data_IF_261264282588
#
_entry.id   IF_261264282588
#
_cell.length_a   1.000
_cell.length_b   1.000
_cell.length_c   1.000
_cell.angle_alpha   90.00
_cell.angle_beta   90.00
_cell.angle_gamma   90.00
#
_symmetry.space_group_name_H-M   'P 1'
#
loop_
_entity.id
_entity.type
_entity.pdbx_description
1 polymer ?
#
# COMPACT_ATOMS: atom_id res chain seq x y z
N UNK A 1 -0.71 9.93 -20.03
CA UNK A 1 -1.17 9.14 -19.33
C UNK A 1 -1.61 8.28 -19.02
N UNK A 2 -0.77 7.03 -18.36
CA UNK A 2 -0.11 6.20 -18.14
C UNK A 2 -1.57 5.37 -17.36
N UNK A 3 -2.67 5.92 -17.05
CA UNK A 3 -3.60 4.92 -16.36
C UNK A 3 -4.88 5.39 -16.55
N UNK A 4 -4.79 5.98 -18.16
CA UNK A 4 -6.36 6.17 -18.69
C UNK A 4 -7.45 5.51 -18.71
N UNK A 5 -8.36 6.28 -18.11
CA UNK A 5 -9.64 4.83 -17.94
C UNK A 5 -9.85 4.04 -16.93
N UNK A 6 -8.22 3.67 -16.34
CA UNK A 6 -8.31 2.58 -15.38
C UNK A 6 -9.11 2.99 -13.99
N UNK A 7 -9.67 1.95 -13.36
CA UNK A 7 -10.24 1.83 -12.44
C UNK A 7 -9.85 1.37 -11.21
N UNK A 8 -8.83 2.47 -9.77
CA UNK A 8 -8.21 1.70 -9.22
C UNK A 8 -8.75 2.36 -7.62
N UNK A 9 -8.61 1.28 -7.07
CA UNK A 9 -8.62 1.14 -5.50
C UNK A 9 -7.54 1.21 -4.94
N UNK A 10 -7.35 2.25 -3.94
CA UNK A 10 -6.03 2.53 -3.34
C UNK A 10 -6.48 2.31 -1.38
N UNK A 11 -6.27 1.59 -0.87
CA UNK A 11 -6.93 1.07 1.06
C UNK A 11 -5.49 2.24 1.66
N UNK A 12 -6.31 2.75 2.82
CA UNK A 12 -5.40 3.58 3.37
C UNK A 12 -5.04 5.16 2.78
N UNK A 13 -5.96 5.18 1.73
CA UNK A 13 -5.35 6.90 1.05
C UNK A 13 -5.96 8.20 1.84
N UNK A 14 -6.31 7.86 2.95
CA UNK A 14 -6.36 9.59 4.13
C UNK A 14 -4.94 10.36 3.93
N UNK A 15 -3.77 9.26 4.08
CA UNK A 15 -2.91 10.12 4.37
C UNK A 15 -1.71 9.42 3.15
N UNK A 16 -0.46 9.85 4.23
CA UNK A 16 1.22 9.45 3.67
C UNK A 16 0.96 8.61 2.22
N UNK A 17 1.50 8.12 2.16
CA UNK A 17 1.75 6.97 1.00
C UNK A 17 0.77 6.58 -0.07
N UNK A 18 -0.19 6.25 0.54
CA UNK A 18 -1.59 5.75 0.06
C UNK A 18 -2.11 7.16 -0.48
N UNK A 19 -2.06 8.35 0.00
CA UNK A 19 -2.38 9.79 -0.58
C UNK A 19 -1.88 9.99 -1.99
N UNK A 20 -0.51 9.93 -1.62
CA UNK A 20 0.10 10.01 -2.72
C UNK A 20 0.23 9.23 -4.09
N UNK A 21 -0.12 8.24 -4.13
CA UNK A 21 -0.59 6.87 -4.65
C UNK A 21 -1.79 7.42 -5.34
N UNK A 22 -2.99 7.69 -4.63
CA UNK A 22 -4.35 8.01 -5.23
C UNK A 22 -3.95 9.34 -5.99
N UNK A 23 -3.56 10.52 -5.37
CA UNK A 23 -3.19 11.52 -6.38
C UNK A 23 -2.50 11.85 -7.61
N UNK A 24 -1.72 10.71 -7.11
CA UNK A 24 -0.48 10.44 -8.37
C UNK A 24 -1.54 9.79 -10.12
N UNK A 25 -2.22 8.58 -9.29
CA UNK A 25 -2.66 7.82 -10.22
C UNK A 25 -4.22 8.45 -10.94
N UNK A 26 -4.73 9.63 -10.51
CA UNK A 26 -5.82 10.85 -11.07
C UNK A 26 -4.91 11.05 -12.15
N UNK A 27 -3.81 12.13 -11.40
CA UNK A 27 -3.47 12.42 -12.69
C UNK A 27 -2.64 11.82 -13.99
N UNK A 28 -2.64 10.71 -13.71
CA UNK A 28 -2.55 9.78 -14.74
C UNK A 28 -3.68 9.73 -15.31
N UNK A 29 -4.80 10.08 -14.84
CA UNK A 29 -5.64 9.68 -15.63
C UNK A 29 -7.22 8.27 -15.46
N UNK A 30 -6.88 7.90 -13.79
CA UNK A 30 -7.66 7.04 -13.43
C UNK A 30 -8.43 7.50 -12.54
N UNK A 31 -9.08 6.40 -13.17
CA UNK A 31 -10.68 6.59 -11.77
C UNK A 31 -10.57 6.01 -10.49
N UNK A 32 -10.07 6.73 -9.59
CA UNK A 32 -9.30 6.51 -8.07
C UNK A 32 -10.59 6.21 -6.73
N UNK A 33 -10.70 5.19 -6.25
CA UNK A 33 -11.11 5.59 -4.98
C UNK A 33 -10.50 5.16 -3.75
N UNK A 34 -10.80 6.22 -3.18
CA UNK A 34 -9.68 6.59 -2.01
C UNK A 34 -10.71 6.19 -0.83
N UNK A 35 -9.82 4.94 -0.13
CA UNK A 35 -10.28 3.87 1.08
C UNK A 35 -9.81 4.42 2.18
N UNK A 36 -10.62 4.87 2.93
CA UNK A 36 -10.21 5.26 4.79
C UNK A 36 -11.53 4.73 5.20
N UNK A 37 -10.87 4.78 6.60
CA UNK A 37 -11.74 3.60 7.78
C UNK A 37 -12.54 4.81 8.05
N UNK A 38 -13.73 4.60 8.99
CA UNK A 38 -15.11 5.73 9.17
C UNK A 38 -14.07 6.79 10.25
N UNK A 39 -13.25 6.20 11.12
CA UNK A 39 -12.55 7.23 12.44
C UNK A 39 -11.73 7.82 11.41
N UNK A 40 -11.72 8.26 10.16
CA UNK A 40 -10.40 9.12 9.63
C UNK A 40 -10.70 9.53 8.57
N UNK A 41 -12.35 10.14 8.89
CA UNK A 41 -13.70 10.43 7.61
C UNK A 41 -12.56 11.74 7.30
N UNK A 42 -12.00 12.75 7.84
CA UNK A 42 -12.15 14.55 7.79
C UNK A 42 -10.71 14.11 7.30
N UNK A 43 -9.71 13.34 7.29
CA UNK A 43 -8.19 13.11 6.13
C UNK A 43 -8.71 12.22 5.21
N UNK A 44 -9.51 11.47 4.91
CA UNK A 44 -10.03 10.78 3.88
C UNK A 44 -10.87 11.36 2.90
N UNK A 45 -11.84 12.77 3.58
CA UNK A 45 -12.61 13.97 2.68
C UNK A 45 -11.93 15.27 2.14
N UNK A 46 -10.59 14.68 2.80
CA UNK A 46 -9.19 15.93 2.32
C UNK A 46 -8.82 15.38 1.60
N UNK A 47 -8.67 14.25 1.31
CA UNK A 47 -7.45 13.38 0.21
C UNK A 47 -8.53 13.12 -0.95
N UNK A 48 -9.96 12.81 -0.94
CA UNK A 48 -10.69 12.84 -1.82
C UNK A 48 -10.95 13.82 -2.61
N UNK A 49 -11.22 15.09 -1.84
CA UNK A 49 -11.19 16.27 -2.63
C UNK A 49 -9.69 16.59 -3.54
N UNK A 50 -8.60 16.61 -2.77
CA UNK A 50 -6.93 16.42 -3.58
C UNK A 50 -7.51 15.69 -4.92
N UNK A 51 -7.74 14.53 -4.82
CA UNK A 51 -8.04 13.45 -6.21
C UNK A 51 -8.69 14.13 -6.79
N UNK A 52 -9.95 14.35 -6.19
CA UNK A 52 -10.68 14.94 -7.65
C UNK A 52 -9.99 16.00 -8.58
N UNK A 53 -9.07 16.73 -7.84
CA UNK A 53 -9.14 17.84 -8.64
C UNK A 53 -8.04 17.85 -9.73
N UNK A 54 -7.30 16.34 -9.44
CA UNK A 54 -6.30 16.24 -10.79
C UNK A 54 -7.36 15.69 -12.24
N UNK A 55 -8.54 14.53 -12.21
CA UNK A 55 -9.27 14.61 -13.42
C UNK A 55 -10.41 13.78 -13.17
N UNK A 56 -10.57 12.59 -14.16
CA UNK A 56 -11.29 11.41 -13.85
C UNK A 56 -12.01 11.17 -12.57
N UNK A 57 -12.96 10.83 -12.69
CA UNK A 57 -14.35 10.34 -11.37
C UNK A 57 -13.50 9.95 -9.97
N UNK A 58 -13.53 10.79 -8.96
CA UNK A 58 -13.08 10.03 -8.05
C UNK A 58 -14.13 9.37 -7.15
N UNK A 59 -14.07 8.41 -6.04
CA UNK A 59 -15.06 8.02 -5.16
C UNK A 59 -14.38 7.68 -3.76
N UNK A 60 -15.03 8.04 -2.77
CA UNK A 60 -14.89 7.52 -1.20
C UNK A 60 -14.66 6.06 -1.02
N UNK A 61 -14.00 5.11 -0.58
CA UNK A 61 -14.36 3.87 -0.31
C UNK A 61 -14.72 3.95 1.25
N UNK A 62 -15.41 4.28 2.18
CA UNK A 62 -15.31 3.70 3.72
C UNK A 62 -15.55 2.51 3.71
N UNK A 63 -14.28 1.55 4.57
CA UNK A 63 -14.57 0.25 4.75
C UNK A 63 -13.20 0.50 6.02
N UNK A 64 -13.31 -0.47 7.02
CA UNK A 64 -12.35 -1.42 7.42
C UNK A 64 -11.38 -2.06 6.44
N UNK A 65 -10.73 -2.61 6.24
CA UNK A 65 -10.45 -3.67 5.19
C UNK A 65 -9.92 -5.00 6.10
N UNK A 66 -9.97 -4.64 7.61
CA UNK A 66 -10.01 -6.22 8.48
C UNK A 66 -11.36 -6.36 8.34
N UNK A 67 -12.12 -6.25 7.89
CA UNK A 67 -13.72 -6.77 7.76
C UNK A 67 -14.32 -6.72 6.53
N UNK A 68 -14.73 -7.89 6.27
CA UNK A 68 -14.88 -9.11 4.77
C UNK A 68 -15.91 -8.47 4.62
N UNK A 69 -16.95 -8.40 5.44
CA UNK A 69 -18.22 -7.62 5.03
C UNK A 69 -17.93 -5.91 4.63
N UNK A 70 -17.10 -5.23 4.70
CA UNK A 70 -16.48 -3.54 4.36
C UNK A 70 -16.11 -3.82 2.97
N UNK A 71 -15.10 -4.58 2.81
CA UNK A 71 -13.97 -4.80 1.92
C UNK A 71 -15.41 -5.07 0.65
N UNK A 72 -16.65 -6.38 1.10
CA UNK A 72 -17.25 -6.35 -0.52
C UNK A 72 -18.40 -5.83 -0.20
N UNK A 73 -18.60 -4.99 0.51
CA UNK A 73 -19.23 -3.65 0.33
C UNK A 73 -18.98 -2.47 -0.75
N UNK A 74 -17.35 -2.28 -0.37
CA UNK A 74 -16.71 -1.43 -1.00
C UNK A 74 -16.39 -1.61 -2.28
N UNK A 75 -15.94 -2.72 -2.89
CA UNK A 75 -16.00 -3.34 -4.27
C UNK A 75 -17.10 -3.70 -5.04
N UNK A 76 -18.24 -3.58 -4.19
CA UNK A 76 -19.73 -3.93 -5.26
C UNK A 76 -20.05 -2.56 -5.18
N UNK A 77 -19.97 -1.47 -4.33
CA UNK A 77 -19.87 -0.08 -5.02
C UNK A 77 -18.90 0.62 -5.71
N UNK A 78 -18.00 -0.05 -5.49
CA UNK A 78 -16.97 0.45 -7.41
C UNK A 78 -17.47 -0.29 -8.55
N UNK A 79 -17.81 -1.37 -8.59
CA UNK A 79 -18.63 -2.09 -9.41
C UNK A 79 -20.03 -1.37 -9.89
N UNK A 80 -20.65 -0.89 -9.07
CA UNK A 80 -22.04 -0.10 -9.26
C UNK A 80 -21.74 1.19 -10.00
N UNK A 81 -20.50 1.73 -9.49
CA UNK A 81 -20.26 3.06 -10.12
C UNK A 81 -19.35 3.08 -11.43
N UNK A 82 -18.42 2.38 -11.15
CA UNK A 82 -17.32 2.31 -12.51
C UNK A 82 -17.76 1.10 -13.86
N UNK A 83 -18.11 -0.14 -12.75
CA UNK A 83 -18.41 -0.90 -13.80
C UNK A 83 -17.31 -2.07 -13.81
N UNK A 84 -16.43 -1.86 -12.87
CA UNK A 84 -15.20 -2.52 -13.26
C UNK A 84 -14.04 -2.04 -12.36
N UNK A 85 -13.10 -2.74 -12.17
CA UNK A 85 -12.03 -2.60 -10.81
C UNK A 85 -10.43 -3.25 -12.02
N UNK A 86 -9.82 -2.02 -12.18
CA UNK A 86 -8.57 -2.84 -12.69
C UNK A 86 -7.31 -2.69 -11.73
N UNK A 87 -7.27 -2.30 -11.01
CA UNK A 87 -6.03 -2.33 -10.11
C UNK A 87 -6.05 -2.02 -8.63
N UNK A 88 -5.77 -2.73 -7.23
CA UNK A 88 -5.84 -2.70 -6.18
C UNK A 88 -4.89 -2.10 -5.62
N UNK A 89 -4.38 -1.43 -4.85
CA UNK A 89 -3.70 -0.78 -4.51
C UNK A 89 -3.65 -1.62 -2.51
N UNK A 90 -2.62 -2.23 -2.02
CA UNK A 90 -2.91 -2.44 -0.32
C UNK A 90 -1.97 -2.03 0.29
N UNK A 91 -2.45 -0.86 0.86
CA UNK A 91 -1.44 0.23 1.15
C UNK A 91 -1.73 0.29 2.63
N UNK A 92 -3.02 0.03 2.97
CA UNK A 92 -3.52 0.06 4.52
C UNK A 92 -2.97 -0.47 5.27
N UNK A 93 -2.25 0.22 6.54
CA UNK A 93 -1.39 -0.65 7.63
C UNK A 93 -1.00 0.45 8.26
N UNK A 94 -0.88 -0.14 9.78
CA UNK A 94 -0.50 -0.26 10.94
C UNK A 94 0.67 -0.58 11.49
N UNK A 95 1.22 0.35 12.74
CA UNK A 95 2.33 -0.37 13.89
C UNK A 95 2.08 -0.17 14.80
N UNK A 96 2.75 -1.19 15.98
CA UNK A 96 2.76 -0.87 17.03
C UNK A 96 4.34 -0.96 17.64
N UNK A 97 4.55 0.01 18.14
CA UNK A 97 6.18 -0.08 18.69
C UNK A 97 5.77 -0.51 20.19
N UNK A 98 6.04 -1.67 20.53
CA UNK A 98 6.79 -2.34 22.27
C UNK A 98 7.50 -2.86 22.03
N UNK A 99 8.47 -3.74 23.35
CA UNK A 99 9.23 -4.56 23.30
C UNK A 99 8.55 -6.20 23.33
N UNK A 100 9.10 -6.86 22.87
CA UNK A 100 8.18 -8.61 22.50
C UNK A 100 7.75 -9.05 23.31
N UNK A 101 8.14 -8.86 24.85
CA UNK A 101 7.83 -9.42 26.19
C UNK A 101 6.81 -9.32 26.25
N UNK A 102 6.56 -7.45 26.18
CA UNK A 102 5.24 -6.60 26.59
C UNK A 102 3.94 -7.00 25.45
N UNK A 103 3.85 -7.17 24.41
CA UNK A 103 3.25 -7.36 23.27
C UNK A 103 1.95 -8.36 23.97
N UNK A 104 0.45 -7.63 24.12
CA UNK A 104 -0.86 -8.00 23.83
C UNK A 104 -0.93 -9.08 22.69
N UNK A 105 -1.77 -10.17 22.80
CA UNK A 105 -2.76 -10.45 21.93
C UNK A 105 -3.28 -9.85 21.13
N UNK A 106 -4.24 -8.53 21.48
CA UNK A 106 -5.17 -7.80 21.00
C UNK A 106 -4.00 -6.78 19.78
N UNK A 107 -2.59 -6.67 20.28
CA UNK A 107 -1.89 -5.95 19.66
C UNK A 107 -1.52 -6.49 18.70
N UNK A 108 -1.09 -7.31 18.66
CA UNK A 108 -0.65 -8.49 17.29
C UNK A 108 -1.42 -9.00 16.90
N UNK A 109 -2.99 -9.27 16.91
CA UNK A 109 -3.85 -9.53 16.24
C UNK A 109 -4.27 -8.23 15.56
N UNK A 110 -4.40 -7.37 16.29
CA UNK A 110 -4.72 -5.81 15.08
C UNK A 110 -4.01 -5.82 14.34
N UNK A 111 -2.21 -6.07 14.40
CA UNK A 111 -1.34 -5.61 13.34
C UNK A 111 -1.50 -6.07 12.48
N UNK A 112 -1.92 -7.97 12.12
CA UNK A 112 -2.23 -8.71 11.87
C UNK A 112 -3.39 -8.85 10.93
N UNK A 113 -4.41 -8.29 11.57
CA UNK A 113 -5.96 -8.14 10.70
C UNK A 113 -6.04 -6.87 9.74
N UNK A 114 -4.99 -6.08 10.38
CA UNK A 114 -5.14 -4.52 9.15
C UNK A 114 -4.53 -4.98 7.92
N UNK A 115 -2.66 -5.01 8.48
CA UNK A 115 -2.16 -5.43 7.95
C UNK A 115 -1.89 -6.90 6.53
N UNK A 116 -1.82 -7.77 7.25
CA UNK A 116 -2.03 -8.93 6.44
C UNK A 116 -3.20 -9.53 5.93
N UNK A 117 -3.91 -9.96 6.93
CA UNK A 117 -5.69 -10.04 6.66
C UNK A 117 -6.25 -9.37 6.05
N UNK A 118 -6.00 -8.10 6.22
CA UNK A 118 -6.81 -6.82 5.24
C UNK A 118 -6.47 -6.93 3.77
N UNK A 119 -4.68 -7.22 3.57
CA UNK A 119 -4.09 -6.96 2.31
C UNK A 119 -5.02 -8.40 1.83
N UNK A 120 -5.23 -9.59 1.97
CA UNK A 120 -5.57 -10.84 1.63
C UNK A 120 -7.33 -10.16 1.05
N UNK A 121 -7.84 -9.93 2.42
CA UNK A 121 -9.51 -9.41 1.96
C UNK A 121 -9.51 -8.97 0.47
N UNK A 122 -8.85 -7.78 0.70
CA UNK A 122 -9.36 -6.65 -0.57
C UNK A 122 -8.15 -7.36 -1.94
N UNK A 123 -7.46 -8.18 -1.92
CA UNK A 123 -7.29 -8.80 -3.17
C UNK A 123 -7.93 -9.89 -3.69
N UNK A 124 -8.41 -11.01 -2.52
CA UNK A 124 -9.45 -11.55 -2.83
C UNK A 124 -10.46 -11.06 -3.46
N UNK A 125 -11.03 -10.26 -3.16
CA UNK A 125 -12.23 -9.65 -3.80
C UNK A 125 -12.18 -8.82 -4.73
N UNK A 126 -10.84 -8.08 -4.82
CA UNK A 126 -10.53 -7.81 -6.17
C UNK A 126 -10.04 -8.49 -7.73
N UNK A 127 -9.60 -9.67 -6.97
CA UNK A 127 -8.99 -10.47 -7.86
C UNK A 127 -10.61 -11.40 -8.35
N UNK A 128 -11.07 -11.82 -7.99
CA UNK A 128 -12.66 -12.63 -8.34
C UNK A 128 -13.41 -11.78 -9.01
N UNK A 129 -13.56 -10.36 -8.66
CA UNK A 129 -14.03 -9.50 -10.14
C UNK A 129 -13.23 -9.15 -11.06
N UNK A 130 -11.92 -9.27 -11.02
CA UNK A 130 -10.95 -8.90 -12.34
C UNK A 130 -11.24 -10.50 -13.18
N UNK A 131 -11.33 -11.42 -12.38
CA UNK A 131 -11.14 -12.14 -13.25
C UNK A 131 -12.77 -12.66 -14.19
N UNK A 132 -13.72 -12.46 -13.22
CA UNK A 132 -15.21 -12.53 -13.92
C UNK A 132 -15.28 -11.09 -15.17
N UNK A 133 -14.12 -10.00 -15.31
CA UNK A 133 -14.31 -9.24 -16.08
C UNK A 133 -13.24 -9.77 -17.04
N UNK A 134 -12.37 -10.79 -16.99
CA UNK A 134 -11.63 -11.06 -18.01
C UNK A 134 -10.47 -10.50 -18.88
N UNK A 135 -10.23 -9.43 -18.15
CA UNK A 135 -9.17 -8.43 -18.79
C UNK A 135 -8.57 -8.26 -17.82
N UNK A 136 -7.68 -9.40 -16.89
CA UNK A 136 -5.97 -9.23 -16.24
C UNK A 136 -6.64 -8.21 -14.80
N UNK A 137 -5.29 -7.51 -14.69
CA UNK A 137 -5.51 -6.54 -13.57
C UNK A 137 -4.27 -6.52 -13.05
N UNK A 138 -4.02 -5.49 -11.97
CA UNK A 138 -3.04 -5.09 -11.18
C UNK A 138 -3.03 -5.36 -9.91
N UNK A 139 -2.33 -6.20 -8.85
CA UNK A 139 -2.27 -6.01 -7.29
C UNK A 139 -1.26 -5.52 -7.21
N UNK A 140 -1.17 -4.42 -6.19
CA UNK A 140 0.16 -3.62 -5.73
C UNK A 140 0.26 -4.02 -4.61
N UNK A 141 1.28 -4.43 -3.79
CA UNK A 141 1.20 -4.57 -2.05
C UNK A 141 2.51 -3.15 -1.76
N UNK A 142 1.47 -2.42 -0.45
CA UNK A 142 2.95 -1.63 -0.37
C UNK A 142 3.09 -2.42 0.92
N UNK A 143 4.37 -2.72 1.52
CA UNK A 143 5.19 -3.30 2.29
C UNK A 143 5.74 -2.78 3.48
N UNK A 144 7.17 -3.07 3.20
CA UNK A 144 8.29 -2.34 3.78
C UNK A 144 9.83 -3.06 3.84
N UNK A 145 10.62 -2.10 3.80
CA UNK A 145 12.02 -3.11 4.14
C UNK A 145 11.66 -4.32 5.21
N UNK A 146 10.94 -3.77 5.95
CA UNK A 146 10.87 -4.64 7.19
C UNK A 146 9.91 -6.03 6.47
N UNK A 147 9.89 -6.35 6.10
CA UNK A 147 9.69 -7.66 5.23
C UNK A 147 10.58 -8.40 4.85
N UNK A 148 12.23 -8.27 5.15
CA UNK A 148 13.54 -8.89 4.79
C UNK A 148 14.41 -8.27 5.84
N UNK A 149 14.32 -7.07 6.59
CA UNK A 149 15.42 -6.80 7.77
C UNK A 149 14.60 -6.78 8.72
N UNK A 150 15.18 -7.14 10.08
CA UNK A 150 14.63 -6.83 11.57
C UNK A 150 14.56 -5.28 11.63
N UNK A 151 13.28 -5.29 12.70
CA UNK A 151 13.04 -4.08 13.38
C UNK A 151 12.59 -4.20 14.86
N UNK A 152 13.46 -3.97 15.65
CA UNK A 152 13.56 -4.25 17.17
C UNK A 152 12.15 -3.34 17.77
N UNK A 153 11.66 -3.76 18.44
CA UNK A 153 10.59 -3.47 18.97
C UNK A 153 9.00 -3.64 18.04
N UNK A 154 9.10 -4.17 17.02
CA UNK A 154 8.11 -4.00 15.76
C UNK A 154 7.54 -5.88 14.99
N UNK A 155 7.72 -6.27 16.06
CA UNK A 155 7.47 -7.92 15.64
C UNK A 155 6.42 -8.26 14.99
N UNK A 156 5.55 -7.61 15.43
CA UNK A 156 3.98 -8.15 14.76
C UNK A 156 4.06 -7.08 13.21
N UNK A 157 4.80 -6.24 12.85
CA UNK A 157 4.76 -5.21 12.16
C UNK A 157 5.75 -6.50 10.83
N UNK A 158 6.82 -6.70 11.62
CA UNK A 158 7.88 -7.14 10.65
C UNK A 158 6.94 -8.36 10.00
N UNK A 159 6.00 -9.43 11.15
CA UNK A 159 6.36 -10.77 10.67
C UNK A 159 4.61 -10.27 9.82
N UNK A 160 3.70 -9.36 9.97
CA UNK A 160 2.76 -8.96 8.97
C UNK A 160 3.69 -8.90 7.21
N UNK A 161 4.44 -8.11 7.07
CA UNK A 161 5.09 -7.56 5.79
C UNK A 161 5.99 -8.92 5.31
N UNK A 162 6.54 -9.32 6.09
CA UNK A 162 7.24 -10.80 5.41
C UNK A 162 6.20 -11.80 5.35
N UNK A 163 4.90 -11.82 5.79
CA UNK A 163 3.90 -12.74 5.48
C UNK A 163 3.22 -11.94 4.23
N UNK A 164 3.12 -10.40 4.17
CA UNK A 164 2.63 -10.16 3.05
C UNK A 164 3.47 -10.26 1.51
N UNK A 165 4.87 -10.06 1.37
CA UNK A 165 5.79 -10.66 1.18
C UNK A 165 5.43 -11.75 0.09
N UNK A 166 5.45 -12.68 1.16
CA UNK A 166 5.21 -14.67 0.56
C UNK A 166 3.82 -14.78 0.50
N UNK A 167 2.54 -14.36 0.87
CA UNK A 167 1.14 -14.01 -0.09
C UNK A 167 1.15 -13.61 -1.62
N UNK A 168 1.84 -12.41 -1.53
CA UNK A 168 2.43 -11.64 -3.53
C UNK A 168 3.23 -12.66 -4.13
N UNK A 169 3.98 -13.08 -3.48
CA UNK A 169 4.62 -14.23 -4.39
C UNK A 169 3.52 -15.35 -4.64
N UNK A 170 2.96 -15.70 -3.78
CA UNK A 170 2.28 -16.78 -4.16
C UNK A 170 0.97 -16.23 -4.89
N UNK A 171 0.32 -15.73 -5.00
CA UNK A 171 -0.64 -14.96 -5.53
C UNK A 171 -0.42 -14.68 -6.76
N UNK A 172 0.71 -14.41 -7.34
CA UNK A 172 1.42 -13.82 -8.24
C UNK A 172 1.40 -15.73 -9.85
N UNK A 173 1.92 -16.56 -8.87
CA UNK A 173 1.58 -17.92 -9.66
C UNK A 173 0.39 -17.92 -9.78
N UNK A 174 -0.23 -18.10 -8.94
CA UNK A 174 -1.80 -18.38 -9.04
C UNK A 174 -2.61 -17.58 -10.10
N UNK A 175 -2.13 -16.16 -10.22
CA UNK A 175 -3.28 -15.32 -10.68
C UNK A 175 -3.03 -15.04 -12.32
N UNK A 176 -1.56 -15.59 -12.51
CA UNK A 176 -0.76 -15.32 -13.99
C UNK A 176 -1.66 -16.01 -15.09
N UNK A 177 -2.20 -17.02 -15.08
CA UNK A 177 -3.17 -17.65 -15.87
C UNK A 177 -4.18 -16.83 -16.35
N UNK A 178 -4.84 -15.90 -15.22
CA UNK A 178 -5.82 -14.38 -15.38
C UNK A 178 -5.47 -13.28 -16.20
N UNK A 179 -4.14 -13.55 -16.20
CA UNK A 179 -3.15 -12.00 -16.61
C UNK A 179 -3.43 -10.53 -15.61
N UNK A 180 -3.15 -11.30 -14.45
CA UNK A 180 -3.24 -10.31 -13.31
C UNK A 180 -1.77 -10.35 -12.61
N UNK A 181 -1.20 -9.10 -12.91
CA UNK A 181 -0.34 -8.86 -12.19
C UNK A 181 0.00 -8.63 -10.70
N UNK A 182 0.93 -9.49 -10.21
CA UNK A 182 0.85 -9.47 -8.55
C UNK A 182 2.58 -8.95 -8.13
N UNK A 183 2.55 -7.14 -7.90
CA UNK A 183 3.57 -7.04 -7.24
C UNK A 183 3.90 -5.99 -6.07
N UNK A 184 4.92 -6.17 -5.15
CA UNK A 184 5.12 -5.20 -4.02
C UNK A 184 6.33 -4.25 -4.23
N UNK A 185 5.66 -3.10 -3.56
CA UNK A 185 6.73 -1.90 -3.05
C UNK A 185 7.36 -1.84 -2.02
N UNK A 186 8.21 -2.36 -1.54
CA UNK A 186 9.03 -2.01 0.01
C UNK A 186 9.94 -0.71 0.24
N UNK A 187 9.47 0.34 0.60
CA UNK A 187 9.87 1.57 1.35
C UNK A 187 10.35 1.36 2.54
N UNK A 188 11.81 2.22 1.94
CA UNK A 188 12.31 2.30 3.58
C UNK A 188 11.49 3.76 4.34
N UNK A 189 12.40 4.38 4.93
CA UNK A 189 11.95 5.80 5.56
C UNK A 189 11.40 6.36 4.83
N UNK A 190 9.74 6.89 4.82
CA UNK A 190 9.31 7.65 3.73
C UNK A 190 8.78 8.86 4.55
N UNK A 191 9.06 10.18 4.56
CA UNK A 191 8.23 11.19 4.96
C UNK A 191 6.80 11.28 5.37
N UNK A 192 6.34 11.02 5.99
CA UNK A 192 4.79 10.53 6.20
C UNK A 192 4.45 10.66 7.87
N UNK A 193 2.97 10.99 7.65
CA UNK A 193 2.42 10.72 9.31
C UNK A 193 2.74 9.70 10.17
N UNK A 194 3.24 8.28 10.02
CA UNK A 194 3.57 7.65 10.70
C UNK A 194 5.10 7.50 11.27
N UNK A 195 5.56 8.24 10.72
CA UNK A 195 7.50 8.60 10.98
C UNK A 195 7.15 9.93 11.75
N UNK A 196 6.09 10.76 11.75
CA UNK A 196 6.13 12.36 12.04
C UNK A 196 7.00 12.62 13.71
N UNK A 197 6.56 11.22 14.79
CA UNK A 197 7.98 11.23 15.95
C UNK A 197 9.50 11.24 15.48
N UNK A 198 9.54 10.84 14.64
CA UNK A 198 11.13 10.83 14.03
C UNK A 198 11.47 12.22 13.20
N UNK A 199 10.54 12.56 12.57
CA UNK A 199 10.91 13.77 11.81
C UNK A 199 10.76 15.01 12.30
N UNK A 200 10.12 14.52 13.95
CA UNK A 200 10.24 16.00 14.96
C UNK A 200 11.31 16.00 15.59
N UNK A 201 11.47 14.66 15.92
CA UNK A 201 12.94 14.71 16.90
C UNK A 201 14.16 15.27 16.33
N UNK A 202 15.24 15.43 16.12
CA UNK A 202 16.29 15.87 15.67
C UNK A 202 17.45 14.50 15.96
N UNK A 203 17.61 14.68 17.11
CA UNK A 203 18.38 12.93 17.34
C UNK A 203 17.86 11.95 17.06
N UNK A 204 16.55 11.20 16.94
CA UNK A 204 16.24 10.64 16.58
C UNK A 204 16.38 10.85 14.94
N UNK A 205 15.83 11.46 14.05
CA UNK A 205 16.22 11.62 12.71
C UNK A 205 17.67 11.76 12.71
N UNK A 206 18.32 12.21 13.13
CA UNK A 206 19.77 12.20 12.67
C UNK A 206 20.46 10.37 12.77
N UNK A 207 20.09 9.93 14.13
CA UNK A 207 20.20 8.67 14.37
C UNK A 207 19.63 7.57 12.61
N UNK A 208 18.36 7.88 12.08
CA UNK A 208 17.45 7.39 10.87
C UNK A 208 18.67 7.53 10.18
N UNK A 209 18.83 8.98 9.81
CA UNK A 209 19.45 9.39 8.34
C UNK A 209 21.37 8.81 8.35
N UNK A 210 21.70 8.22 9.64
CA UNK A 210 22.48 7.29 10.16
C UNK A 210 22.36 5.76 8.73
N UNK A 211 21.56 5.66 8.95
CA UNK A 211 21.29 4.01 8.24
C UNK A 211 20.86 4.20 6.67
N UNK A 212 20.40 5.62 6.34
CA UNK A 212 20.22 5.77 4.68
C UNK A 212 21.51 5.89 4.01
N UNK A 213 21.94 5.75 3.02
CA UNK A 213 23.05 5.96 2.58
C UNK A 213 22.96 7.46 1.23
N UNK A 214 21.62 7.28 1.10
CA UNK A 214 21.11 8.24 -0.07
C UNK A 214 21.13 9.53 1.29
N UNK A 215 21.25 9.86 2.56
CA UNK A 215 21.49 10.70 3.11
C UNK A 215 20.18 11.46 3.56
N UNK A 216 18.56 10.95 3.22
CA UNK A 216 17.43 11.51 3.63
C UNK A 216 16.04 10.46 3.31
N UNK A 217 15.41 11.10 4.12
CA UNK A 217 13.95 9.96 3.82
C UNK A 217 13.42 10.08 2.34
N UNK A 218 12.84 9.34 2.62
CA UNK A 218 12.22 9.17 1.13
C UNK A 218 10.83 10.09 0.93
N UNK A 219 10.53 10.59 -0.65
CA UNK A 219 9.07 11.47 -0.43
C UNK A 219 7.83 10.43 -0.47
N UNK A 220 6.50 10.81 -0.39
CA UNK A 220 5.83 9.53 -0.99
C UNK A 220 5.50 9.55 -2.15
N UNK A 221 5.85 10.85 -2.89
CA UNK A 221 5.45 11.17 -4.24
C UNK A 221 6.50 10.04 -5.40
N UNK A 222 7.27 9.45 -4.42
CA UNK A 222 8.82 8.97 -5.34
C UNK A 222 8.29 7.36 -5.24
N UNK A 223 7.62 7.20 -4.16
CA UNK A 223 6.90 5.47 -4.06
C UNK A 223 5.39 5.91 -4.84
N UNK A 224 4.95 6.34 -5.24
CA UNK A 224 3.82 6.78 -5.97
C UNK A 224 4.28 7.14 -7.44
N UNK A 225 5.19 7.46 -7.74
CA UNK A 225 6.06 6.69 -9.03
C UNK A 225 6.29 5.68 -9.30
N UNK A 226 6.70 4.97 -8.50
CA UNK A 226 6.92 3.34 -8.94
C UNK A 226 5.98 2.67 -9.16
N UNK A 227 4.35 3.00 -7.79
CA UNK A 227 2.91 2.16 -8.25
C UNK A 227 2.43 2.63 -9.51
N UNK A 228 3.01 3.98 -10.53
CA UNK A 228 2.56 3.82 -11.11
C UNK A 228 2.65 3.49 -12.76
N UNK A 229 4.12 3.24 -12.41
CA UNK A 229 5.07 2.59 -13.45
C UNK A 229 4.09 0.53 -13.09
N UNK A 230 3.92 -0.28 -11.84
CA UNK A 230 3.66 -0.87 -11.69
C UNK A 230 1.97 -1.02 -12.30
N UNK A 231 1.27 -0.37 -12.18
CA UNK A 231 -0.10 -0.03 -12.52
C UNK A 231 0.03 -0.23 -14.06
N UNK A 232 0.55 0.37 -14.78
CA UNK A 232 0.22 0.29 -16.27
C UNK A 232 0.60 -0.58 -16.80
N UNK A 233 0.79 -0.57 -18.03
CA UNK A 233 0.91 -1.44 -19.28
C UNK A 233 2.05 -1.62 -19.67
N UNK A 234 3.24 -0.98 -18.71
CA UNK A 234 4.81 -0.91 -18.70
C UNK A 234 5.27 -1.87 -18.39
N UNK A 235 4.53 -1.93 -17.35
CA UNK A 235 4.51 -3.21 -16.32
C UNK A 235 3.97 -4.81 -16.32
N UNK A 236 3.53 -5.00 -17.63
CA UNK A 236 2.82 -6.25 -18.37
C UNK A 236 3.72 -7.47 -17.95
N UNK A 237 4.62 -7.82 -18.07
CA UNK A 237 6.02 -8.37 -18.15
C UNK A 237 6.25 -9.03 -16.52
N UNK A 238 6.06 -7.80 -15.79
CA UNK A 238 6.58 -7.80 -14.42
C UNK A 238 5.29 -8.11 -13.14
N UNK A 239 5.47 -9.17 -12.51
CA UNK A 239 5.05 -10.15 -11.70
C UNK A 239 6.12 -10.97 -10.89
N UNK A 240 5.05 -11.25 -9.47
CA UNK A 240 5.88 -11.60 -8.55
C UNK A 240 7.40 -10.96 -7.70
N UNK A 241 7.19 -10.02 -8.22
CA UNK A 241 8.63 -8.86 -7.95
C UNK A 241 8.40 -8.26 -6.58
N UNK A 242 9.48 -7.79 -5.77
CA UNK A 242 9.34 -6.72 -5.16
C UNK A 242 10.62 -6.13 -5.03
N UNK A 243 10.15 -4.66 -4.81
CA UNK A 243 10.74 -3.40 -5.57
C UNK A 243 11.38 -2.31 -4.33
N UNK A 244 12.38 -2.24 -4.10
CA UNK A 244 12.61 -1.77 -2.68
C UNK A 244 12.98 -0.21 -3.24
N UNK A 245 12.42 0.78 -2.24
CA UNK A 245 12.69 2.06 -2.50
C UNK A 245 12.99 2.64 -1.29
N UNK A 246 14.28 3.13 -0.96
CA UNK A 246 14.83 2.97 0.78
C UNK A 246 16.27 3.61 0.85
N UNK A 247 16.51 3.84 -0.51
CA UNK A 247 17.63 5.07 -0.10
C UNK A 247 18.79 4.11 -0.53
N UNK A 248 18.90 2.86 -0.62
CA UNK A 248 20.15 2.21 -0.21
C UNK A 248 19.76 1.49 1.39
N UNK A 249 18.74 1.51 2.10
CA UNK A 249 19.04 1.28 3.76
C UNK A 249 18.95 -0.45 3.84
N UNK A 250 18.10 -1.07 2.42
CA UNK A 250 18.87 -2.52 2.93
C UNK A 250 19.97 -3.28 2.32
N UNK A 251 20.61 -2.32 1.74
CA UNK A 251 22.13 -2.74 0.93
C UNK A 251 23.52 -1.99 2.17
N UNK A 252 22.86 -1.42 2.93
CA UNK A 252 24.23 -0.66 3.86
C UNK A 252 24.80 -1.63 4.75
N UNK A 253 26.40 -1.63 4.49
CA UNK A 253 27.09 -2.08 5.31
C UNK A 253 28.44 -1.34 5.99
N UNK A 254 28.01 -1.41 7.54
CA UNK A 254 28.71 -0.74 8.21
C UNK A 254 30.40 -0.63 8.05
N UNK A 255 30.85 0.00 7.15
CA UNK A 255 32.25 -0.18 7.08
C UNK A 255 33.01 0.27 8.23
N UNK A 256 33.87 -0.48 8.81
CA UNK A 256 34.95 -0.51 10.30
C UNK A 256 36.07 0.77 9.89
#
# INVERSE_FOLDING_TARGET
MRLKDKVALITGASSGIGKAIAARFAAEGAHVVVNYRPGSRADGEAALAEVASFGPAAMAGIADVSKREDVERMIAEIIERFGRIDIAVNNAGIEIKKPFLEVTDDEWNKVLAVNLFGSYLVSQVAARQMVKQGQGGKLIFISSVHEDIPFPGYTSYCASKGGVRMMMRNLAMELAQYKINVNNIAPGAIATPINQAVLDDAAAMKNALSEIPWGRFGRPEEVASLAVFLASDEADYVTGSTYYIDGGLTQQVTLY
#
